data_IF_252136103625
#
_entry.id   IF_252136103625
#
_cell.length_a   1.000
_cell.length_b   1.000
_cell.length_c   1.000
_cell.angle_alpha   90.00
_cell.angle_beta   90.00
_cell.angle_gamma   90.00
#
_symmetry.space_group_name_H-M   'P 1'
#
loop_
_entity.id
_entity.type
_entity.pdbx_description
1 polymer ?
#
# COMPACT_ATOMS: atom_id res chain seq x y z
N UNK A 1 -9.83 -5.93 -20.70
CA UNK A 1 -9.48 -6.67 -19.32
C UNK A 1 -9.60 -5.36 -18.79
N UNK A 2 -10.08 -5.05 -17.74
CA UNK A 2 -9.77 -3.80 -16.56
C UNK A 2 -8.42 -4.03 -15.90
N UNK A 3 -7.74 -2.58 -16.09
CA UNK A 3 -6.67 -3.13 -14.56
C UNK A 3 -6.54 -2.77 -13.69
N UNK A 4 -5.77 -3.91 -13.16
CA UNK A 4 -5.83 -4.40 -11.55
C UNK A 4 -4.76 -2.87 -11.21
N UNK A 5 -5.77 -2.43 -10.06
CA UNK A 5 -5.41 -1.62 -9.09
C UNK A 5 -5.08 -1.67 -7.86
N UNK A 6 -4.48 -2.66 -7.88
CA UNK A 6 -3.55 -3.34 -6.94
C UNK A 6 -3.39 -4.90 -6.48
N UNK A 7 -2.68 -4.86 -5.77
CA UNK A 7 -1.57 -6.64 -5.65
C UNK A 7 -1.66 -6.28 -4.23
N UNK A 8 -2.26 -7.74 -3.54
CA UNK A 8 -1.96 -7.91 -1.80
C UNK A 8 -1.44 -9.72 -2.04
N UNK A 9 -0.26 -9.05 -1.02
CA UNK A 9 0.87 -10.21 -0.73
C UNK A 9 0.59 -10.51 0.66
N UNK A 10 0.27 -11.63 1.07
CA UNK A 10 1.29 -12.19 2.46
C UNK A 10 2.61 -11.91 3.04
N UNK A 11 2.63 -11.12 3.79
CA UNK A 11 4.37 -11.25 4.27
C UNK A 11 4.60 -11.31 5.84
N UNK A 12 5.63 -11.88 6.37
CA UNK A 12 5.97 -12.12 7.68
C UNK A 12 7.00 -10.81 8.01
N UNK A 13 6.21 -9.99 8.65
CA UNK A 13 7.36 -8.83 9.17
C UNK A 13 8.20 -9.44 10.65
N UNK A 14 9.57 -8.58 10.83
CA UNK A 14 10.47 -9.18 11.98
C UNK A 14 10.21 -9.45 12.64
N UNK A 15 9.08 -9.17 13.25
CA UNK A 15 8.28 -9.26 14.92
C UNK A 15 7.78 -11.21 14.75
N UNK A 16 7.33 -11.60 13.72
CA UNK A 16 6.75 -13.00 13.15
C UNK A 16 5.45 -12.94 12.97
N UNK A 17 4.68 -11.60 13.51
CA UNK A 17 3.60 -11.46 12.63
C UNK A 17 3.33 -11.61 11.55
N UNK A 18 2.20 -12.27 10.54
CA UNK A 18 2.18 -12.98 9.60
C UNK A 18 0.41 -11.08 8.95
N UNK A 19 0.75 -10.30 7.87
CA UNK A 19 0.15 -9.15 7.58
C UNK A 19 -0.39 -9.62 6.30
N UNK A 20 -1.08 -8.64 5.55
CA UNK A 20 -1.31 -8.26 4.28
C UNK A 20 -1.00 -7.36 3.83
N UNK A 21 0.37 -7.39 2.68
CA UNK A 21 0.39 -5.87 2.13
C UNK A 21 -0.29 -5.76 1.21
N UNK A 22 -0.92 -4.61 0.83
CA UNK A 22 -1.61 -4.10 -0.07
C UNK A 22 -0.88 -3.29 -0.95
N UNK A 23 -0.08 -3.76 -2.48
CA UNK A 23 0.59 -3.00 -2.92
C UNK A 23 -0.61 -2.00 -4.56
N UNK A 24 -0.52 -0.58 -4.17
CA UNK A 24 -1.12 0.03 -5.23
C UNK A 24 -0.29 -0.19 -6.79
N UNK A 25 -1.01 -0.43 -7.92
CA UNK A 25 -0.18 -0.03 -9.26
C UNK A 25 -0.60 1.35 -9.32
N UNK A 26 0.90 1.03 -10.26
CA UNK A 26 0.75 3.13 -11.13
C UNK A 26 -0.13 3.33 -12.35
N UNK A 27 -0.74 1.96 -12.94
CA UNK A 27 -2.19 2.09 -13.69
C UNK A 27 -3.35 2.65 -13.20
N UNK A 28 -3.21 2.98 -12.14
CA UNK A 28 -4.77 3.76 -11.53
C UNK A 28 -5.05 5.04 -12.79
N UNK A 29 -6.25 5.30 -12.82
CA UNK A 29 -6.77 6.30 -14.16
C UNK A 29 -6.45 7.92 -13.36
N UNK A 30 -6.11 7.10 -11.85
CA UNK A 30 -6.69 8.55 -10.75
C UNK A 30 -5.38 8.91 -10.27
N UNK A 31 -4.99 10.11 -9.93
CA UNK A 31 -3.57 10.57 -9.48
C UNK A 31 -3.21 9.67 -8.28
N UNK A 32 -2.02 9.14 -8.43
CA UNK A 32 -1.38 7.79 -7.35
C UNK A 32 -1.66 8.05 -6.03
N UNK A 33 -1.16 9.96 -5.86
CA UNK A 33 -0.91 9.84 -4.08
C UNK A 33 -1.91 10.79 -3.75
N UNK A 34 -3.06 10.90 -4.21
CA UNK A 34 -4.83 10.92 -4.01
C UNK A 34 -5.25 10.02 -3.88
N UNK A 35 -5.18 8.73 -4.45
CA UNK A 35 -5.76 7.54 -4.31
C UNK A 35 -4.56 6.53 -2.66
N UNK A 36 -3.56 6.81 -2.80
CA UNK A 36 -2.84 6.35 -1.64
C UNK A 36 -3.32 6.93 -0.77
N UNK A 37 -2.97 8.00 -0.43
CA UNK A 37 -3.97 9.02 0.47
C UNK A 37 -5.51 8.68 1.11
N UNK A 38 -6.17 8.66 0.17
CA UNK A 38 -7.60 8.49 0.30
C UNK A 38 -7.54 7.03 0.89
N UNK A 39 -6.45 6.07 0.82
CA UNK A 39 -6.76 4.74 1.19
C UNK A 39 -5.94 4.61 2.81
N UNK A 40 -5.44 5.28 2.83
CA UNK A 40 -4.44 5.28 3.98
C UNK A 40 -5.34 5.82 5.44
N UNK A 41 -5.75 7.14 4.79
CA UNK A 41 -6.51 8.35 5.49
C UNK A 41 -7.46 7.59 6.16
N UNK A 42 -8.33 6.86 4.85
CA UNK A 42 -9.65 5.69 5.32
C UNK A 42 -9.47 5.30 6.24
N UNK A 43 -8.62 3.59 6.21
CA UNK A 43 -8.26 2.95 6.95
C UNK A 43 -7.93 3.47 8.50
N UNK A 44 -6.60 4.51 8.55
CA UNK A 44 -6.60 5.25 9.72
C UNK A 44 -7.40 5.37 10.42
N UNK A 45 -8.78 6.50 10.03
CA UNK A 45 -9.44 6.56 10.67
C UNK A 45 -10.93 5.63 11.05
N UNK A 46 -10.51 4.41 10.48
CA UNK A 46 -11.50 3.08 11.07
C UNK A 46 -10.78 2.40 12.14
N UNK A 47 -11.24 2.53 13.10
CA UNK A 47 -10.58 2.28 14.25
C UNK A 47 -11.72 1.15 15.03
N UNK A 48 -11.93 0.18 14.48
CA UNK A 48 -13.26 -0.65 15.19
C UNK A 48 -12.87 -2.38 14.71
N UNK A 49 -13.18 -3.45 15.96
CA UNK A 49 -12.93 -4.71 16.17
C UNK A 49 -13.42 -5.62 14.86
N UNK A 50 -14.50 -4.80 14.28
CA UNK A 50 -14.82 -5.65 12.77
C UNK A 50 -14.12 -5.04 11.71
N UNK A 51 -13.43 -4.22 12.35
CA UNK A 51 -12.53 -3.00 10.51
C UNK A 51 -11.25 -3.55 10.76
N UNK A 52 -10.72 -3.78 9.61
CA UNK A 52 -8.81 -4.13 9.29
C UNK A 52 -8.79 -3.06 9.81
N UNK A 53 -7.23 -3.22 10.53
CA UNK A 53 -6.68 -2.40 11.28
C UNK A 53 -5.60 -2.01 10.44
N UNK A 54 -4.78 -0.81 9.82
CA UNK A 54 -3.70 -0.51 9.55
C UNK A 54 -2.52 -0.46 10.28
N UNK A 55 -1.55 -1.67 9.41
CA UNK A 55 -0.50 -1.72 10.68
C UNK A 55 0.88 -0.87 10.35
N UNK A 56 0.65 -0.66 9.05
CA UNK A 56 1.82 0.56 9.01
C UNK A 56 1.67 0.75 7.02
N UNK A 57 2.20 1.66 6.13
CA UNK A 57 2.15 2.46 5.25
C UNK A 57 3.35 2.39 5.03
N UNK A 58 3.99 2.22 3.51
CA UNK A 58 4.95 3.08 2.46
C UNK A 58 4.47 3.96 1.84
N UNK A 59 5.04 4.92 1.78
CA UNK A 59 4.73 5.84 0.57
C UNK A 59 5.96 5.93 -0.17
N UNK A 60 7.36 5.64 -0.46
CA UNK A 60 8.45 5.55 -1.29
C UNK A 60 8.21 5.01 -2.62
N UNK A 61 8.42 6.34 -3.45
CA UNK A 61 8.74 5.57 -4.82
C UNK A 61 9.71 5.02 -5.03
N UNK A 62 10.14 3.96 -5.29
CA UNK A 62 11.23 3.23 -5.26
C UNK A 62 12.60 4.56 -6.27
N UNK A 63 13.43 5.18 -5.34
CA UNK A 63 14.56 5.63 -5.96
C UNK A 63 15.40 4.80 -6.67
N UNK A 64 15.25 4.82 -7.95
CA UNK A 64 15.88 4.20 -9.18
C UNK A 64 17.41 4.91 -9.08
N UNK A 65 18.48 4.14 -7.85
CA UNK A 65 19.62 4.30 -7.78
C UNK A 65 20.38 4.33 -9.36
N UNK A 66 20.28 5.68 -9.89
CA UNK A 66 21.26 5.73 -10.97
C UNK A 66 22.71 5.26 -10.72
N UNK A 67 23.33 4.15 -10.66
CA UNK A 67 24.31 3.95 -10.86
C UNK A 67 25.14 5.16 -12.46
N UNK A 68 25.46 6.45 -11.70
CA UNK A 68 25.90 6.59 -12.55
C UNK A 68 27.49 6.25 -13.08
N UNK A 69 27.95 5.35 -13.93
CA UNK A 69 29.42 5.05 -14.46
C UNK A 69 29.93 6.49 -15.01
#
# INVERSE_FOLDING_TARGET
MSPKESEVELVTVPDGETIAAKKLVENSPFPQDKTFNNEVQSIMALQHENAVRLVGYCHESLKKVEQNN
#
